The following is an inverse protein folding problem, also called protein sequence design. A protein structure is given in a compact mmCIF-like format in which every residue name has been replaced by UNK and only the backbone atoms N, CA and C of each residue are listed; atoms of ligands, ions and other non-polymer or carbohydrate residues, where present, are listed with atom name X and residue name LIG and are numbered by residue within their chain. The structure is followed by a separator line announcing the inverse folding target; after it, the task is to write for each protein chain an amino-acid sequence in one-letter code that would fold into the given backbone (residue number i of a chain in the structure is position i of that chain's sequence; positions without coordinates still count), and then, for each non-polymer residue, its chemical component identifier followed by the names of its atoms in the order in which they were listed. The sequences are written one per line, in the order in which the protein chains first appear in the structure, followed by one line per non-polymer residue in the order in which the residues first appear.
data_IF_290691521552
#
_entry.id   IF_290691521552
#
_cell.length_a   1.000
_cell.length_b   1.000
_cell.length_c   1.000
_cell.angle_alpha   90.00
_cell.angle_beta   90.00
_cell.angle_gamma   90.00
#
_symmetry.space_group_name_H-M   'P 1'
#
loop_
_entity.id
_entity.type
_entity.pdbx_description
1 polymer ?
#
# COMPACT_ATOMS: atom_id res chain seq x y z
N UNK A 1 -31.21 50.54 -5.46
CA UNK A 1 -31.70 49.01 -5.80
C UNK A 1 -31.32 47.87 -5.47
N UNK A 2 -29.69 47.79 -5.54
CA UNK A 2 -29.21 46.56 -5.07
C UNK A 2 -29.65 46.19 -3.61
N UNK A 3 -29.92 47.03 -2.58
CA UNK A 3 -30.22 46.67 -1.19
C UNK A 3 -32.17 45.73 -1.61
N UNK A 4 -32.71 45.95 -2.56
CA UNK A 4 -33.82 45.00 -2.37
C UNK A 4 -34.23 43.85 -3.41
N UNK A 5 -32.94 44.05 -4.58
CA UNK A 5 -32.74 42.61 -4.48
C UNK A 5 -32.11 41.09 -3.37
N UNK A 6 -31.01 41.66 -2.74
CA UNK A 6 -30.93 41.13 -1.52
C UNK A 6 -31.65 40.62 -0.90
N UNK A 7 -32.60 41.75 -0.21
CA UNK A 7 -33.74 41.07 0.75
C UNK A 7 -34.75 40.55 0.03
N UNK A 8 -35.34 40.41 -1.16
CA UNK A 8 -36.24 39.27 -2.22
C UNK A 8 -35.04 38.05 -1.80
N UNK A 9 -33.94 37.91 -2.03
CA UNK A 9 -32.89 36.38 -2.43
C UNK A 9 -32.92 35.97 -0.85
N UNK A 10 -33.05 37.09 0.15
CA UNK A 10 -32.43 36.46 1.75
C UNK A 10 -34.02 35.81 2.30
N UNK A 11 -35.33 36.44 1.60
CA UNK A 11 -36.69 35.86 1.82
C UNK A 11 -36.78 34.14 1.32
N UNK A 12 -36.16 34.61 0.57
CA UNK A 12 -36.43 32.89 -0.70
C UNK A 12 -35.55 31.84 -0.12
N UNK A 13 -34.04 32.34 0.20
CA UNK A 13 -33.49 31.37 0.86
C UNK A 13 -33.89 31.04 2.63
N UNK A 14 -34.23 31.68 3.33
CA UNK A 14 -34.94 31.34 4.46
C UNK A 14 -36.58 30.48 4.27
N UNK A 15 -36.86 30.57 3.28
CA UNK A 15 -38.56 29.72 2.64
C UNK A 15 -37.20 28.35 2.42
N UNK A 16 -36.58 28.51 1.57
CA UNK A 16 -35.50 27.31 0.91
C UNK A 16 -35.00 26.39 2.75
N UNK A 17 -34.70 27.02 3.61
CA UNK A 17 -34.02 26.70 4.38
C UNK A 17 -35.06 25.84 5.57
N UNK A 18 -36.21 27.01 5.68
CA UNK A 18 -37.50 25.59 6.19
C UNK A 18 -37.90 24.34 5.30
N UNK A 19 -38.48 24.54 4.60
CA UNK A 19 -38.55 23.28 3.49
C UNK A 19 -38.02 22.34 3.91
N UNK A 20 -36.05 22.42 3.78
CA UNK A 20 -35.36 21.67 3.87
C UNK A 20 -35.15 21.07 5.27
N UNK A 21 -35.80 21.82 6.16
CA UNK A 21 -35.41 21.56 7.78
C UNK A 21 -37.20 20.74 7.96
N UNK A 22 -38.19 20.83 7.22
CA UNK A 22 -39.03 20.08 7.19
C UNK A 22 -38.78 18.91 6.47
N UNK A 23 -38.43 18.73 5.19
CA UNK A 23 -38.28 17.29 4.79
C UNK A 23 -37.37 16.36 5.48
N UNK A 24 -35.91 17.36 6.13
CA UNK A 24 -35.07 16.47 7.00
C UNK A 24 -35.77 15.61 8.22
N UNK A 25 -36.88 16.51 8.82
CA UNK A 25 -37.85 16.05 9.46
C UNK A 25 -38.47 14.69 9.09
N UNK A 26 -38.69 14.76 8.45
CA UNK A 26 -40.05 13.86 7.18
C UNK A 26 -39.38 12.62 6.92
N UNK A 27 -37.69 12.77 6.63
CA UNK A 27 -36.84 11.18 6.19
C UNK A 27 -35.98 11.26 7.90
N UNK A 28 -36.29 11.83 8.77
CA UNK A 28 -35.62 11.19 9.89
C UNK A 28 -36.37 10.63 10.88
N UNK A 29 -38.10 10.55 10.71
CA UNK A 29 -39.13 10.31 11.35
C UNK A 29 -39.13 8.92 11.33
N UNK A 30 -39.30 8.23 10.01
CA UNK A 30 -39.09 6.79 10.21
C UNK A 30 -38.02 6.26 10.83
N UNK A 31 -36.90 6.58 10.82
CA UNK A 31 -35.63 5.87 11.28
C UNK A 31 -35.61 6.26 12.65
N UNK A 32 -36.17 7.22 13.33
CA UNK A 32 -36.74 7.69 15.13
C UNK A 32 -37.52 6.19 15.20
N UNK A 33 -38.69 6.31 14.48
CA UNK A 33 -39.15 5.12 14.43
C UNK A 33 -38.67 3.89 14.90
N UNK A 34 -38.06 3.15 14.22
CA UNK A 34 -37.12 2.03 14.13
C UNK A 34 -36.02 1.80 14.54
N UNK A 35 -35.39 3.20 15.65
CA UNK A 35 -34.58 3.28 16.82
C UNK A 35 -35.33 2.66 17.96
N UNK A 36 -36.56 3.21 17.82
CA UNK A 36 -37.54 3.27 19.39
C UNK A 36 -38.00 2.20 19.39
N UNK A 37 -38.31 1.01 18.55
CA UNK A 37 -38.88 0.10 18.13
C UNK A 37 -37.62 -1.46 18.22
N UNK A 38 -36.42 -0.92 18.61
CA UNK A 38 -35.12 -1.25 19.03
C UNK A 38 -34.75 -2.38 17.69
N UNK A 39 -35.24 -2.25 16.55
CA UNK A 39 -34.31 -2.94 15.28
C UNK A 39 -33.47 -2.67 15.05
N UNK A 40 -32.74 -1.30 15.68
CA UNK A 40 -31.46 -0.79 14.88
C UNK A 40 -30.82 -0.90 16.46
N UNK A 41 -29.35 -2.08 16.31
CA UNK A 41 -28.61 -1.91 17.52
C UNK A 41 -27.67 -0.86 17.13
N UNK A 42 -27.26 0.14 18.02
CA UNK A 42 -26.70 1.09 17.92
C UNK A 42 -25.09 1.17 19.12
N UNK A 43 -25.47 -0.01 19.61
CA UNK A 43 -24.16 -0.39 20.49
C UNK A 43 -22.47 -0.17 19.61
N UNK A 44 -22.49 -0.45 18.41
CA UNK A 44 -21.28 -0.49 17.88
C UNK A 44 -21.67 0.48 16.91
N UNK A 45 -21.72 1.53 16.50
CA UNK A 45 -21.55 2.85 15.77
C UNK A 45 -19.88 2.95 15.52
N UNK A 46 -19.88 3.08 14.29
CA UNK A 46 -18.92 4.14 14.11
C UNK A 46 -18.66 5.61 14.61
N UNK A 47 -17.93 5.86 15.43
CA UNK A 47 -17.82 6.94 16.89
C UNK A 47 -17.33 8.27 15.98
N UNK A 48 -16.95 8.20 14.66
CA UNK A 48 -16.48 9.06 13.66
C UNK A 48 -17.65 9.91 12.88
N UNK A 49 -18.66 8.84 12.65
CA UNK A 49 -19.84 8.96 12.08
C UNK A 49 -20.81 10.09 12.83
N UNK A 50 -20.96 9.57 14.31
CA UNK A 50 -21.50 10.80 15.20
C UNK A 50 -20.71 12.00 15.25
N UNK A 51 -19.66 11.81 15.34
CA UNK A 51 -18.50 13.54 15.83
C UNK A 51 -18.69 14.22 14.57
N UNK A 52 -18.89 13.54 13.25
CA UNK A 52 -19.25 14.00 12.19
C UNK A 52 -20.35 15.00 11.80
N UNK A 53 -21.91 14.11 12.15
CA UNK A 53 -23.14 14.46 12.95
C UNK A 53 -22.94 15.89 13.53
N UNK A 54 -22.70 15.50 14.72
CA UNK A 54 -22.00 16.57 16.22
C UNK A 54 -21.43 18.48 15.58
N UNK A 55 -20.37 17.94 14.77
CA UNK A 55 -19.84 19.24 14.41
C UNK A 55 -20.33 20.12 12.54
N UNK A 56 -21.11 19.15 12.33
CA UNK A 56 -22.29 19.84 11.14
C UNK A 56 -23.21 20.58 11.70
N UNK A 57 -23.75 20.20 12.77
CA UNK A 57 -24.75 20.42 13.33
C UNK A 57 -24.34 21.61 14.31
N UNK A 58 -23.07 21.75 15.35
CA UNK A 58 -22.64 22.91 15.78
C UNK A 58 -22.35 24.18 14.08
N UNK A 59 -21.94 23.75 13.26
CA UNK A 59 -21.39 24.53 11.90
C UNK A 59 -22.61 25.25 11.56
N UNK A 60 -23.82 24.37 11.75
CA UNK A 60 -25.30 25.31 10.83
C UNK A 60 -25.85 25.72 12.11
N UNK A 61 -25.63 25.87 13.37
CA UNK A 61 -25.75 26.53 14.19
C UNK A 61 -25.17 27.50 14.58
N UNK A 62 -23.70 27.94 14.05
CA UNK A 62 -22.94 28.65 14.01
C UNK A 62 -23.20 30.36 13.16
N UNK A 63 -23.42 28.94 12.17
CA UNK A 63 -24.09 30.06 10.74
C UNK A 63 -24.99 30.57 10.82
N UNK A 64 -26.74 29.92 11.42
CA UNK A 64 -27.49 30.26 11.62
C UNK A 64 -27.79 31.46 12.57
N UNK A 65 -26.73 31.40 14.07
CA UNK A 65 -26.57 33.01 14.68
C UNK A 65 -25.72 33.78 13.73
N UNK A 66 -25.08 33.30 12.59
CA UNK A 66 -24.18 34.69 12.46
C UNK A 66 -25.27 35.35 11.27
N UNK A 67 -26.10 34.67 10.80
CA UNK A 67 -26.76 35.07 9.99
C UNK A 67 -28.03 35.89 11.12
N UNK A 68 -28.25 35.48 12.14
CA UNK A 68 -29.18 36.51 12.99
C UNK A 68 -28.70 37.66 13.56
N UNK A 69 -27.23 37.45 13.58
CA UNK A 69 -26.69 38.42 14.09
C UNK A 69 -27.02 39.82 13.00
N UNK A 70 -26.45 39.35 11.69
CA UNK A 70 -26.57 40.21 10.24
C UNK A 70 -27.86 40.50 10.20
N UNK A 71 -28.91 39.74 10.53
CA UNK A 71 -30.29 40.36 10.67
C UNK A 71 -30.80 41.68 11.80
N UNK A 72 -29.94 41.35 12.85
CA UNK A 72 -30.50 42.27 13.99
C UNK A 72 -29.18 43.45 13.99
N UNK A 73 -28.69 43.69 12.95
CA UNK A 73 -28.00 44.87 12.62
C UNK A 73 -26.66 44.61 13.41
N UNK A 74 -26.28 43.72 14.31
CA UNK A 74 -25.22 44.17 14.89
C UNK A 74 -24.01 43.80 14.07
N UNK A 75 -22.36 44.96 14.80
CA UNK A 75 -21.62 44.79 13.75
C UNK A 75 -20.92 43.56 13.99
N UNK A 76 -20.02 42.88 12.97
CA UNK A 76 -19.94 41.46 12.75
C UNK A 76 -18.25 40.94 12.51
N UNK A 77 -17.35 42.44 12.28
CA UNK A 77 -16.28 42.50 12.01
C UNK A 77 -15.22 41.47 13.63
N UNK A 78 -15.73 41.61 14.63
CA UNK A 78 -14.92 41.19 15.66
C UNK A 78 -15.57 40.06 16.79
N UNK A 79 -16.73 39.49 15.82
CA UNK A 79 -17.53 38.62 16.94
C UNK A 79 -16.76 36.89 16.86
N UNK A 80 -16.71 36.12 17.87
CA UNK A 80 -16.07 35.17 17.85
C UNK A 80 -16.47 34.19 17.43
N UNK A 81 -17.82 34.48 16.65
CA UNK A 81 -18.88 33.27 16.00
C UNK A 81 -17.85 33.13 14.22
N UNK A 82 -17.31 33.97 13.50
CA UNK A 82 -16.41 33.91 12.61
C UNK A 82 -15.40 33.22 12.70
N UNK A 83 -14.41 33.46 14.14
CA UNK A 83 -13.17 32.42 14.76
C UNK A 83 -13.85 31.09 14.44
N UNK A 84 -14.65 30.80 15.25
CA UNK A 84 -15.68 29.49 15.49
C UNK A 84 -15.53 29.00 13.97
N UNK A 85 -16.57 29.89 13.27
CA UNK A 85 -17.00 29.32 11.66
C UNK A 85 -15.79 28.75 11.14
N UNK A 86 -14.68 29.75 11.23
CA UNK A 86 -13.51 29.30 10.10
C UNK A 86 -12.26 27.73 11.17
N UNK A 87 -13.00 27.81 12.43
CA UNK A 87 -11.99 26.68 12.68
C UNK A 87 -13.19 25.63 12.43
N UNK A 88 -14.24 25.38 12.86
CA UNK A 88 -15.20 24.18 11.90
C UNK A 88 -15.23 23.86 10.49
N UNK A 89 -14.85 25.08 9.61
CA UNK A 89 -14.15 24.77 8.53
C UNK A 89 -13.38 24.19 8.41
N UNK A 90 -12.40 24.36 9.13
CA UNK A 90 -10.72 23.94 8.64
C UNK A 90 -10.69 22.23 9.70
N UNK A 91 -11.59 22.17 10.47
CA UNK A 91 -12.27 20.70 11.19
C UNK A 91 -12.83 19.96 9.74
N UNK A 92 -13.70 20.25 9.22
CA UNK A 92 -14.51 19.41 8.30
C UNK A 92 -13.92 19.14 7.30
N UNK A 93 -12.69 20.38 6.49
CA UNK A 93 -11.71 19.83 5.43
C UNK A 93 -10.11 18.93 6.23
N UNK A 94 -10.57 18.89 7.22
CA UNK A 94 -9.62 17.87 7.66
C UNK A 94 -9.54 16.64 8.05
N UNK A 95 -10.95 16.47 7.72
CA UNK A 95 -12.04 14.98 8.10
C UNK A 95 -12.35 14.66 6.65
N UNK A 96 -12.42 15.05 5.84
CA UNK A 96 -12.59 14.50 4.21
C UNK A 96 -11.47 13.59 4.21
N UNK A 97 -10.68 13.20 4.37
CA UNK A 97 -9.64 12.13 3.75
C UNK A 97 -10.38 10.81 4.72
N UNK A 98 -10.83 10.96 6.03
CA UNK A 98 -10.97 9.92 6.99
C UNK A 98 -12.47 9.36 6.26
N UNK A 99 -13.15 10.47 5.67
CA UNK A 99 -14.67 10.46 5.34
C UNK A 99 -14.33 9.42 3.90
N UNK A 100 -13.40 9.45 3.22
CA UNK A 100 -13.35 8.59 2.03
C UNK A 100 -13.23 7.63 2.88
N UNK A 101 -12.03 6.94 3.37
CA UNK A 101 -11.82 6.00 4.31
C UNK A 101 -12.90 5.38 4.24
N UNK A 102 -13.60 5.53 5.25
CA UNK A 102 -14.76 5.34 5.64
C UNK A 102 -15.83 5.03 4.95
N UNK A 103 -16.60 5.85 3.95
CA UNK A 103 -17.19 5.53 2.74
C UNK A 103 -16.54 4.26 1.92
N UNK A 104 -15.31 3.66 1.57
CA UNK A 104 -15.38 2.87 1.32
C UNK A 104 -15.37 1.60 1.92
N UNK A 105 -15.02 1.91 3.00
CA UNK A 105 -15.71 0.34 4.27
C UNK A 105 -17.22 0.41 4.38
N UNK A 106 -17.83 1.28 4.42
CA UNK A 106 -19.32 1.69 4.51
C UNK A 106 -19.63 0.80 2.97
N UNK A 107 -19.59 1.42 1.75
CA UNK A 107 -19.82 0.94 0.55
C UNK A 107 -19.36 -0.60 0.86
N UNK A 108 -18.35 -1.24 1.11
CA UNK A 108 -17.86 -2.57 1.33
C UNK A 108 -18.62 -3.23 2.13
N UNK A 109 -19.26 -2.71 3.55
CA UNK A 109 -19.82 -3.50 4.29
C UNK A 109 -21.43 -3.41 3.73
N UNK A 110 -21.82 -2.46 3.01
CA UNK A 110 -23.30 -2.65 1.87
C UNK A 110 -23.64 -3.61 1.17
N UNK A 111 -22.93 -3.49 0.04
CA UNK A 111 -22.11 -4.42 -0.99
C UNK A 111 -22.30 -5.97 -0.09
N UNK A 112 -21.79 -6.17 1.28
CA UNK A 112 -21.61 -7.61 1.66
C UNK A 112 -23.26 -7.93 2.14
N UNK A 113 -23.67 -7.06 3.12
CA UNK A 113 -24.91 -7.14 2.82
C UNK A 113 -26.24 -7.16 2.21
N UNK A 114 -26.19 -6.62 0.78
CA UNK A 114 -26.77 -6.63 -0.56
C UNK A 114 -26.44 -7.97 -1.02
N UNK A 115 -25.43 -8.26 -1.46
CA UNK A 115 -24.92 -9.44 -1.97
C UNK A 115 -24.76 -10.90 -0.87
N UNK A 116 -24.89 -10.71 0.71
CA UNK A 116 -24.75 -11.36 1.02
C UNK A 116 -26.01 -11.99 1.15
N UNK A 117 -27.01 -10.89 1.50
CA UNK A 117 -28.62 -11.78 1.26
C UNK A 117 -29.33 -12.42 0.12
N UNK A 118 -27.97 -12.08 -1.39
CA UNK A 118 -28.38 -13.01 -2.29
C UNK A 118 -27.62 -14.30 -2.36
N UNK A 119 -26.81 -14.63 -1.34
CA UNK A 119 -25.85 -15.61 -1.19
C UNK A 119 -26.22 -16.56 -0.41
N UNK A 120 -27.30 -16.22 0.41
CA UNK A 120 -27.94 -17.30 1.70
C UNK A 120 -29.32 -17.89 0.95
N UNK A 121 -29.48 -18.05 -0.59
CA UNK A 121 -31.18 -18.95 -1.34
C UNK A 121 -30.41 -19.40 -2.22
N UNK A 122 -28.77 -19.23 -3.00
CA UNK A 122 -28.23 -20.22 -3.66
C UNK A 122 -27.21 -20.80 -3.68
N UNK A 123 -26.89 -21.87 -3.10
CA UNK A 123 -25.78 -22.53 -2.73
C UNK A 123 -25.09 -23.17 -3.87
N UNK A 124 -23.27 -22.46 -3.96
CA UNK A 124 -22.70 -22.30 -5.48
C UNK A 124 -22.93 -22.10 -6.16
N UNK A 125 -22.07 -21.00 -6.91
CA UNK A 125 -21.07 -21.51 -7.57
C UNK A 125 -20.44 -19.59 -8.21
N UNK A 126 -19.10 -19.78 -8.44
CA UNK A 126 -18.09 -19.26 -8.76
C UNK A 126 -17.67 -17.76 -8.48
N UNK A 127 -16.44 -17.52 -7.58
CA UNK A 127 -15.79 -16.83 -6.67
C UNK A 127 -14.77 -16.04 -8.25
N UNK A 128 -14.97 -16.16 -9.11
CA UNK A 128 -14.32 -15.75 -10.36
C UNK A 128 -14.48 -14.18 -10.91
N UNK A 129 -15.85 -13.79 -10.60
CA UNK A 129 -16.47 -12.75 -11.07
C UNK A 129 -16.61 -11.16 -9.97
N UNK A 130 -16.65 -11.36 -8.67
CA UNK A 130 -16.38 -10.88 -7.13
C UNK A 130 -14.75 -10.42 -7.25
N UNK A 131 -13.65 -11.08 -7.81
CA UNK A 131 -12.20 -10.25 -7.50
C UNK A 131 -11.58 -9.55 -8.54
N UNK A 132 -12.86 -9.05 -9.59
CA UNK A 132 -12.22 -7.98 -10.77
C UNK A 132 -11.91 -6.93 -10.08
N UNK A 133 -12.76 -6.43 -8.91
CA UNK A 133 -12.96 -4.86 -8.72
C UNK A 133 -12.58 -4.23 -6.79
N UNK A 134 -11.73 -5.49 -6.05
CA UNK A 134 -11.39 -5.18 -4.92
C UNK A 134 -9.89 -5.64 -5.06
N UNK A 135 -9.10 -4.62 -4.76
CA UNK A 135 -7.52 -4.98 -4.47
C UNK A 135 -7.29 -5.26 -3.42
N UNK A 136 -7.78 -5.60 -2.48
CA UNK A 136 -8.33 -6.06 -0.93
C UNK A 136 -8.32 -7.30 -0.96
N UNK A 137 -9.32 -8.06 -1.52
CA UNK A 137 -9.70 -9.67 -1.96
C UNK A 137 -8.52 -10.49 -2.15
N UNK A 138 -7.39 -10.28 -2.40
CA UNK A 138 -6.21 -11.08 -2.30
C UNK A 138 -5.76 -11.63 -0.87
N UNK A 139 -6.63 -11.76 0.10
CA UNK A 139 -6.42 -12.41 1.29
C UNK A 139 -6.24 -14.07 0.96
N UNK A 140 -5.32 -14.91 1.77
CA UNK A 140 -4.99 -16.17 1.02
C UNK A 140 -6.08 -17.17 2.17
N UNK A 141 -6.75 -17.90 1.32
CA UNK A 141 -8.26 -18.39 1.13
C UNK A 141 -7.92 -19.95 2.00
N UNK A 142 -7.87 -20.21 3.23
CA UNK A 142 -7.49 -21.10 4.25
C UNK A 142 -8.24 -22.19 3.60
N UNK A 143 -9.19 -22.63 3.41
CA UNK A 143 -10.22 -23.72 2.82
C UNK A 143 -8.99 -24.09 1.20
N UNK A 144 -8.49 -23.45 1.01
CA UNK A 144 -7.37 -24.33 0.11
C UNK A 144 -6.61 -24.60 0.55
N UNK A 145 -5.97 -24.78 1.75
CA UNK A 145 -5.05 -25.42 2.35
C UNK A 145 -5.72 -27.31 3.16
N UNK A 146 -6.91 -26.69 3.12
CA UNK A 146 -7.37 -27.76 3.53
C UNK A 146 -7.69 -28.81 2.22
N UNK A 147 -6.23 -30.06 2.49
CA UNK A 147 -6.30 -30.98 1.23
C UNK A 147 -7.58 -32.27 1.34
N UNK A 148 -8.03 -31.97 0.72
CA UNK A 148 -9.19 -33.11 0.11
C UNK A 148 -7.70 -33.69 -0.36
N UNK A 149 -8.40 -34.96 0.87
CA UNK A 149 -7.54 -36.39 0.30
C UNK A 149 -8.98 -37.16 -0.33
N UNK A 150 -9.42 -37.03 -0.97
CA UNK A 150 -9.95 -37.58 -2.26
C UNK A 150 -8.38 -38.36 -3.23
N UNK A 151 -8.38 -39.88 -2.79
CA UNK A 151 -7.59 -40.89 -3.21
C UNK A 151 -7.47 -40.98 -5.31
N UNK A 152 -7.09 -40.37 -5.37
CA UNK A 152 -6.59 -40.76 -6.91
C UNK A 152 -5.35 -41.08 -7.09
N UNK A 153 -4.72 -42.54 -7.46
CA UNK A 153 -3.49 -43.13 -7.63
C UNK A 153 -2.85 -43.27 -8.99
N UNK A 154 -1.94 -41.98 -8.94
CA UNK A 154 -0.24 -41.69 -9.21
C UNK A 154 0.78 -42.02 -8.62
N UNK A 155 1.25 -43.81 -8.88
CA UNK A 155 2.77 -43.75 -8.07
C UNK A 155 3.87 -42.98 -8.94
N UNK A 156 4.28 -41.61 -8.54
CA UNK A 156 5.32 -41.48 -8.80
C UNK A 156 6.38 -41.55 -6.99
N UNK A 157 7.15 -42.33 -7.35
CA UNK A 157 7.77 -43.43 -6.46
C UNK A 157 9.04 -42.04 -6.28
N UNK A 158 8.75 -40.96 -5.21
CA UNK A 158 8.89 -39.97 -4.66
C UNK A 158 10.95 -39.81 -4.29
N UNK A 159 11.30 -40.68 -4.64
CA UNK A 159 12.74 -41.06 -4.86
C UNK A 159 13.67 -40.01 -5.65
N UNK A 160 14.18 -38.73 -5.42
CA UNK A 160 15.21 -38.11 -5.61
C UNK A 160 16.58 -39.21 -6.40
N UNK A 161 16.44 -38.49 -7.62
CA UNK A 161 17.41 -38.96 -8.64
C UNK A 161 18.09 -38.05 -9.32
N UNK A 162 19.28 -37.92 -8.44
CA UNK A 162 20.64 -36.96 -8.95
C UNK A 162 21.02 -37.06 -10.47
N UNK A 163 21.24 -35.95 -10.52
CA UNK A 163 21.28 -35.90 -12.87
C UNK A 163 22.83 -36.52 -12.48
N UNK A 164 23.00 -37.52 -13.49
CA UNK A 164 24.50 -38.20 -13.26
C UNK A 164 25.05 -37.62 -14.13
N UNK A 165 26.10 -36.63 -13.51
CA UNK A 165 27.45 -35.51 -14.21
C UNK A 165 28.23 -37.33 -14.89
N UNK A 166 27.99 -36.82 -16.02
CA UNK A 166 28.98 -37.42 -17.44
C UNK A 166 30.19 -36.90 -16.58
N UNK A 167 31.45 -37.94 -17.12
CA UNK A 167 32.45 -37.90 -16.12
C UNK A 167 33.15 -36.73 -17.41
N UNK A 168 33.56 -35.30 -16.77
CA UNK A 168 34.32 -34.31 -17.99
C UNK A 168 35.85 -35.25 -17.61
N UNK A 169 36.34 -35.40 -19.06
CA UNK A 169 37.94 -35.66 -19.16
C UNK A 169 38.83 -34.68 -18.16
N UNK A 170 38.97 -34.54 -16.80
CA UNK A 170 40.67 -33.89 -17.12
C UNK A 170 41.71 -34.49 -17.69
N UNK A 171 41.92 -33.58 -18.98
CA UNK A 171 42.97 -33.61 -19.33
C UNK A 171 44.36 -33.23 -18.24
N UNK A 172 44.87 -34.35 -17.62
CA UNK A 172 45.90 -33.81 -16.22
C UNK A 172 46.99 -33.71 -16.72
N UNK A 173 47.12 -33.66 -18.09
CA UNK A 173 48.29 -33.91 -18.92
C UNK A 173 48.61 -32.88 -19.79
N UNK A 174 48.48 -31.40 -20.44
CA UNK A 174 48.32 -31.06 -21.12
C UNK A 174 49.17 -29.76 -20.06
N UNK A 175 50.78 -29.37 -20.59
CA UNK A 175 51.16 -28.69 -20.61
C UNK A 175 51.04 -27.57 -19.37
N UNK A 176 51.91 -27.55 -18.24
CA UNK A 176 52.15 -26.55 -16.75
C UNK A 176 51.90 -25.37 -17.74
N UNK A 177 52.42 -24.77 -18.50
CA UNK A 177 52.12 -23.60 -19.68
C UNK A 177 50.35 -23.26 -19.54
N UNK A 178 49.81 -24.20 -19.96
CA UNK A 178 48.30 -24.23 -20.03
C UNK A 178 47.43 -24.06 -18.87
N UNK A 179 48.11 -24.67 -17.84
CA UNK A 179 47.57 -24.49 -16.49
C UNK A 179 47.72 -22.97 -16.18
N UNK A 180 48.91 -22.68 -15.81
CA UNK A 180 49.51 -21.27 -16.04
C UNK A 180 49.05 -20.46 -16.12
N UNK A 181 48.54 -20.40 -18.08
CA UNK A 181 47.81 -19.79 -18.46
C UNK A 181 46.27 -19.14 -18.16
N UNK A 182 45.68 -20.49 -18.09
CA UNK A 182 44.19 -20.58 -17.38
C UNK A 182 44.00 -19.58 -16.14
N UNK A 183 45.26 -20.08 -15.26
CA UNK A 183 45.62 -19.30 -13.78
C UNK A 183 45.85 -17.88 -13.96
N UNK A 184 46.45 -17.19 -15.08
CA UNK A 184 46.64 -16.03 -15.47
C UNK A 184 45.95 -15.05 -15.95
N UNK A 185 45.24 -15.31 -16.53
CA UNK A 185 43.73 -15.33 -17.19
C UNK A 185 42.28 -15.35 -16.18
N UNK A 186 42.38 -16.02 -15.52
CA UNK A 186 41.89 -15.50 -14.25
C UNK A 186 42.38 -15.04 -13.33
N UNK A 187 43.19 -14.61 -13.04
CA UNK A 187 43.73 -13.48 -12.07
C UNK A 187 43.90 -12.19 -13.24
N UNK A 188 44.40 -11.86 -14.22
CA UNK A 188 43.45 -10.93 -15.27
C UNK A 188 42.02 -10.76 -14.69
N UNK A 189 41.16 -11.26 -15.48
CA UNK A 189 39.44 -11.18 -15.16
C UNK A 189 39.08 -11.06 -14.15
N UNK A 190 39.88 -11.50 -12.66
CA UNK A 190 39.67 -11.25 -11.56
C UNK A 190 40.17 -9.71 -11.18
N UNK A 191 41.18 -9.09 -11.70
CA UNK A 191 42.14 -7.86 -11.74
C UNK A 191 40.84 -6.85 -12.32
N UNK A 192 40.78 -7.24 -13.04
CA UNK A 192 39.63 -6.03 -14.08
C UNK A 192 38.34 -5.93 -13.56
N UNK A 193 38.05 -6.99 -12.48
CA UNK A 193 37.08 -7.06 -11.91
C UNK A 193 37.13 -6.24 -10.42
N UNK A 194 38.00 -5.40 -10.47
CA UNK A 194 38.90 -4.90 -9.28
C UNK A 194 37.96 -3.37 -9.33
N UNK A 195 37.42 -3.06 -8.40
CA UNK A 195 36.92 -1.53 -8.28
C UNK A 195 37.78 -0.16 -8.40
N UNK A 196 38.81 -0.37 -8.49
CA UNK A 196 39.81 0.48 -8.93
C UNK A 196 39.65 0.40 -10.53
N UNK A 197 39.97 -0.56 -11.14
CA UNK A 197 39.81 -0.70 -12.68
C UNK A 197 38.27 -0.44 -13.15
N UNK A 198 37.02 -0.87 -12.10
CA UNK A 198 35.79 -0.24 -12.76
C UNK A 198 35.58 0.97 -12.77
N UNK A 199 35.86 1.81 -11.66
CA UNK A 199 35.84 3.52 -11.59
C UNK A 199 36.62 4.02 -12.94
N UNK A 200 37.91 3.64 -12.98
CA UNK A 200 38.74 3.81 -14.34
C UNK A 200 38.21 3.73 -15.08
N UNK A 201 37.60 2.46 -15.19
CA UNK A 201 37.13 2.29 -16.90
C UNK A 201 35.42 2.93 -16.86
N UNK A 202 35.02 3.14 -15.91
CA UNK A 202 33.87 4.20 -16.18
C UNK A 202 34.21 5.44 -16.16
N UNK A 203 35.35 6.11 -15.85
CA UNK A 203 35.48 7.34 -16.14
C UNK A 203 36.49 7.29 -17.29
N UNK A 204 37.25 6.27 -17.99
CA UNK A 204 37.47 6.04 -19.54
C UNK A 204 36.56 6.49 -20.12
N UNK A 205 34.87 5.86 -20.06
CA UNK A 205 33.91 5.54 -21.16
C UNK A 205 32.56 6.43 -20.91
N UNK A 206 32.46 7.20 -21.85
CA UNK A 206 30.85 8.35 -21.70
C UNK A 206 29.58 7.84 -21.63
N UNK A 207 30.32 6.20 -21.17
CA UNK A 207 28.46 5.64 -21.42
C UNK A 207 27.50 5.43 -20.19
N UNK A 208 26.63 6.02 -20.15
CA UNK A 208 25.59 6.53 -19.08
C UNK A 208 25.57 5.17 -18.17
N UNK A 209 25.66 5.19 -17.04
CA UNK A 209 25.29 3.96 -15.70
C UNK A 209 23.96 4.55 -15.31
N UNK A 210 23.65 3.02 -15.72
CA UNK A 210 22.14 2.65 -14.74
C UNK A 210 22.53 3.11 -13.24
N UNK A 211 21.62 4.23 -13.10
CA UNK A 211 21.19 4.37 -11.26
C UNK A 211 20.02 4.00 -10.91
N UNK A 212 19.55 4.08 -9.63
CA UNK A 212 18.11 3.67 -8.95
C UNK A 212 17.91 5.36 -8.80
N UNK A 213 16.32 5.30 -8.50
CA UNK A 213 15.66 6.45 -8.15
C UNK A 213 16.02 6.71 -7.02
N UNK A 214 17.26 6.22 -6.29
CA UNK A 214 17.40 5.90 -4.62
C UNK A 214 18.94 6.71 -4.61
N UNK A 215 18.84 7.57 -5.76
CA UNK A 215 20.74 8.00 -5.36
C UNK A 215 21.61 6.97 -6.10
N UNK A 216 22.27 7.14 -7.20
CA UNK A 216 23.29 6.23 -7.91
C UNK A 216 24.03 5.17 -7.31
N UNK A 217 25.14 4.50 -8.44
CA UNK A 217 25.86 3.51 -7.61
C UNK A 217 27.15 4.36 -6.29
N UNK A 218 27.00 5.36 -6.26
CA UNK A 218 27.91 6.07 -5.10
C UNK A 218 27.44 6.78 -3.76
N UNK A 219 25.86 6.68 -3.86
CA UNK A 219 25.46 7.67 -2.66
C UNK A 219 24.31 7.21 -2.52
N UNK A 220 23.96 5.85 -2.74
CA UNK A 220 22.53 4.64 -2.79
C UNK A 220 22.77 3.90 -1.37
N UNK A 221 21.49 4.02 -0.63
CA UNK A 221 21.20 2.77 0.40
C UNK A 221 21.53 1.44 -0.56
N UNK A 222 21.91 0.70 -0.91
CA UNK A 222 22.69 -0.30 -1.74
C UNK A 222 23.22 -1.47 -1.08
N UNK A 223 23.10 -2.69 -1.36
CA UNK A 223 23.82 -4.15 -0.58
C UNK A 223 25.22 -4.41 -1.23
N UNK A 224 25.73 -3.60 -1.83
CA UNK A 224 26.44 -3.54 -2.71
C UNK A 224 26.78 -4.60 -4.18
N UNK A 225 27.99 -4.20 -5.02
CA UNK A 225 27.20 -4.70 -7.00
C UNK A 225 27.29 -6.19 -6.78
N UNK A 226 28.01 -6.61 -5.77
CA UNK A 226 27.74 -8.02 -5.80
C UNK A 226 26.32 -8.66 -5.77
N UNK A 227 25.91 -8.33 -4.88
CA UNK A 227 24.76 -8.27 -4.07
C UNK A 227 23.17 -7.84 -4.87
N UNK A 228 23.71 -6.72 -5.28
CA UNK A 228 23.16 -6.50 -6.43
C UNK A 228 22.57 -6.72 -7.50
N UNK A 229 23.48 -6.92 -7.97
CA UNK A 229 23.74 -8.39 -9.26
C UNK A 229 22.84 -9.83 -8.59
N UNK A 230 22.92 -10.33 -8.27
CA UNK A 230 22.51 -11.60 -7.44
C UNK A 230 21.00 -11.13 -7.60
N UNK A 231 20.50 -10.35 -6.59
CA UNK A 231 18.82 -9.42 -6.70
C UNK A 231 18.49 -9.19 -8.34
N UNK A 232 18.90 -9.09 -9.24
CA UNK A 232 19.15 -8.74 -10.20
C UNK A 232 18.69 -10.33 -11.33
N UNK A 233 19.44 -10.73 -11.03
CA UNK A 233 19.60 -12.17 -11.49
C UNK A 233 18.54 -13.39 -11.49
N UNK A 234 18.46 -12.50 -9.81
CA UNK A 234 17.05 -13.49 -9.52
C UNK A 234 15.98 -13.11 -10.04
N UNK A 235 15.59 -11.90 -10.13
CA UNK A 235 14.39 -11.07 -10.62
C UNK A 235 14.18 -11.50 -11.87
N UNK A 236 15.37 -11.57 -13.00
CA UNK A 236 15.66 -12.15 -14.18
C UNK A 236 14.60 -13.47 -14.30
N UNK A 237 15.49 -14.51 -13.64
CA UNK A 237 14.79 -15.75 -13.31
C UNK A 237 13.21 -15.54 -13.24
N UNK A 238 12.94 -14.95 -11.88
CA UNK A 238 11.23 -15.18 -11.55
C UNK A 238 10.66 -14.50 -12.84
N UNK A 239 11.13 -13.62 -13.32
CA UNK A 239 10.30 -12.99 -15.08
C UNK A 239 10.12 -13.74 -16.11
N UNK A 240 11.37 -14.77 -15.85
CA UNK A 240 11.34 -15.68 -17.68
C UNK A 240 10.79 -16.93 -17.38
N UNK A 241 10.45 -17.09 -15.82
CA UNK A 241 10.08 -19.00 -14.93
C UNK A 241 8.68 -18.29 -15.08
N UNK A 242 8.19 -16.98 -14.62
CA UNK A 242 6.72 -16.93 -13.74
C UNK A 242 6.49 -17.40 -12.52
N UNK A 243 7.85 -17.73 -12.31
CA UNK A 243 7.61 -18.17 -10.66
C UNK A 243 8.37 -18.14 -9.65
N UNK A 244 7.89 -17.49 -8.16
CA UNK A 244 8.78 -16.66 -7.30
C UNK A 244 9.78 -17.63 -6.31
N UNK A 245 10.84 -17.47 -5.90
CA UNK A 245 11.56 -18.03 -5.01
C UNK A 245 11.60 -17.65 -3.87
N UNK A 246 11.51 -19.39 -3.44
CA UNK A 246 11.34 -18.72 -1.42
C UNK A 246 13.02 -18.25 -0.83
N UNK A 247 12.69 -17.38 -0.32
CA UNK A 247 14.07 -16.70 0.27
C UNK A 247 13.62 -17.31 2.07
N UNK A 248 15.01 -17.55 2.43
CA UNK A 248 15.20 -18.50 3.57
C UNK A 248 15.42 -17.74 4.62
N UNK A 249 15.00 -18.29 5.84
CA UNK A 249 15.20 -16.95 6.64
C UNK A 249 16.75 -16.84 6.95
N UNK A 250 17.18 -17.40 7.10
CA UNK A 250 19.06 -16.95 6.90
C UNK A 250 19.37 -15.73 6.12
N UNK A 251 19.26 -16.25 4.92
CA UNK A 251 19.05 -15.17 3.50
C UNK A 251 18.74 -13.73 3.82
N UNK A 252 17.38 -13.84 4.15
CA UNK A 252 16.78 -12.35 4.97
C UNK A 252 17.18 -11.89 5.92
N UNK A 253 18.12 -12.52 6.94
CA UNK A 253 18.70 -12.09 8.00
C UNK A 253 19.88 -11.32 7.35
N UNK A 254 21.12 -12.46 6.28
CA UNK A 254 21.85 -11.53 5.55
C UNK A 254 21.19 -10.43 4.78
N UNK A 255 20.14 -10.00 4.30
CA UNK A 255 19.87 -9.35 3.25
C UNK A 255 19.73 -7.82 4.33
N UNK A 256 19.32 -8.35 5.10
CA UNK A 256 18.88 -6.85 5.95
C UNK A 256 20.15 -6.57 6.86
N UNK A 257 20.74 -7.54 7.12
CA UNK A 257 22.27 -6.80 7.83
C UNK A 257 23.27 -6.57 6.96
N UNK A 258 22.94 -6.65 5.85
CA UNK A 258 24.25 -5.84 4.81
C UNK A 258 23.38 -4.71 4.15
N UNK A 259 22.11 -4.10 4.11
CA UNK A 259 21.55 -2.45 4.32
C UNK A 259 21.70 -1.62 4.68
N UNK A 260 23.06 -1.68 5.48
CA UNK A 260 24.32 -0.33 5.35
C UNK A 260 24.71 -0.13 4.73
N UNK A 261 25.27 1.65 4.72
CA UNK A 261 25.64 2.26 3.88
C UNK A 261 26.78 1.56 3.07
N UNK A 262 26.84 1.69 1.55
CA UNK A 262 27.84 0.84 1.24
C UNK A 262 29.32 1.51 1.62
N UNK A 263 29.10 2.69 1.70
CA UNK A 263 30.70 3.11 2.14
C UNK A 263 31.49 2.33 3.64
N UNK A 264 30.42 2.47 4.21
CA UNK A 264 30.71 1.61 6.15
C UNK A 264 31.33 -0.06 5.81
N UNK A 265 31.24 -0.67 4.74
CA UNK A 265 31.09 -2.10 4.21
C UNK A 265 32.67 -2.17 3.99
N UNK A 266 33.64 -1.55 3.63
CA UNK A 266 34.20 -1.42 2.56
C UNK A 266 35.67 -1.76 3.49
N UNK A 267 35.64 -1.08 5.12
CA UNK A 267 37.14 -1.03 5.64
C UNK A 267 36.81 -2.12 6.98
N UNK A 268 35.21 -2.86 6.80
CA UNK A 268 35.51 -4.19 7.67
C UNK A 268 36.27 -5.05 7.44
N UNK A 269 37.96 -4.99 7.37
CA UNK A 269 38.85 -5.99 7.38
C UNK A 269 38.13 -7.06 8.39
N UNK A 270 37.58 -8.23 7.82
CA UNK A 270 37.54 -9.20 8.89
C UNK A 270 38.97 -9.65 9.31
N UNK A 271 39.17 -9.16 10.70
CA UNK A 271 40.04 -9.95 11.75
C UNK A 271 39.84 -10.97 11.85
N UNK A 272 40.64 -11.71 11.22
CA UNK A 272 40.92 -13.24 11.35
C UNK A 272 41.18 -13.35 13.00
N UNK A 273 40.81 -13.30 13.96
CA UNK A 273 41.31 -13.85 15.36
C UNK A 273 41.32 -15.60 15.19
N UNK A 274 42.10 -15.76 14.60
CA UNK A 274 43.33 -17.07 15.14
C UNK A 274 42.72 -17.37 16.66
N UNK A 275 42.06 -17.99 17.10
CA UNK A 275 42.44 -18.77 18.42
C UNK A 275 42.69 -20.30 18.09
#
# INVERSE_FOLDING_TARGET
MSYFLEKSELTKLLQDLKAKTIELKTQLQPVMQKLADGEIKTSKGVSFLEVKYQIMIQYILQLTFYVHLKLSGKQVENHPVVKSLVELRVILDKMKPIEVKLKYQIDKLVRTAVMGTQKAETGAVTSATAVANDPLAFKPNPMNLLNRNDDDEEEDDGVYRPPKLAPVNYDAGKDRKSKEERNEERLKEKASRSRVMKDLMAEMNDAPEEVDVRGGVNEGTGYGDRVDSLIAEKSQYEENNYVRLAVTRKEKKRMQSKNKMRFESEFDVRIMTRV
#
